data_IF_203494887728
#
_entry.id   IF_203494887728
#
_cell.length_a   1.000
_cell.length_b   1.000
_cell.length_c   1.000
_cell.angle_alpha   90.00
_cell.angle_beta   90.00
_cell.angle_gamma   90.00
#
_symmetry.space_group_name_H-M   'P 1'
#
loop_
_entity.id
_entity.type
_entity.pdbx_description
1 polymer ?
#
# COMPACT_ATOMS: atom_id res chain seq x y z
N UNK A 1 5.28 73.91 -15.21
CA UNK A 1 5.96 73.23 -15.55
C UNK A 1 5.30 71.53 -14.84
N UNK A 2 4.64 70.96 -15.23
CA UNK A 2 4.46 69.50 -14.14
C UNK A 2 5.13 68.35 -14.33
N UNK A 3 5.55 67.98 -12.75
CA UNK A 3 6.35 67.10 -12.95
C UNK A 3 5.62 66.06 -12.03
N UNK A 4 4.69 65.25 -13.18
CA UNK A 4 4.65 64.10 -12.78
C UNK A 4 5.16 62.47 -12.73
N UNK A 5 5.03 62.78 -11.34
CA UNK A 5 5.67 61.27 -10.79
C UNK A 5 4.93 60.04 -11.56
N UNK A 6 5.48 58.85 -12.08
CA UNK A 6 4.69 58.02 -12.52
C UNK A 6 5.31 56.68 -11.43
N UNK A 7 4.12 56.30 -11.10
CA UNK A 7 3.84 55.30 -9.71
C UNK A 7 4.16 54.09 -10.75
N UNK A 8 5.06 53.14 -10.66
CA UNK A 8 5.27 51.66 -11.00
C UNK A 8 4.45 50.92 -9.98
N UNK A 9 3.20 50.61 -10.48
CA UNK A 9 2.19 49.37 -10.32
C UNK A 9 3.06 47.98 -10.82
N UNK A 10 3.63 47.83 -9.44
CA UNK A 10 4.26 46.29 -9.26
C UNK A 10 3.47 45.41 -9.94
N UNK A 11 3.66 44.26 -10.79
CA UNK A 11 2.50 43.33 -11.37
C UNK A 11 2.37 42.01 -9.66
N UNK A 12 1.08 42.05 -9.94
CA UNK A 12 1.26 41.19 -8.33
C UNK A 12 1.32 39.70 -8.83
N UNK A 13 2.28 39.61 -8.28
CA UNK A 13 2.43 38.12 -7.98
C UNK A 13 1.08 36.90 -8.04
N UNK A 14 0.60 36.14 -8.29
CA UNK A 14 -0.21 35.85 -8.39
C UNK A 14 -0.12 35.18 -7.00
N UNK A 15 -1.04 34.98 -5.91
CA UNK A 15 -1.22 34.49 -4.85
C UNK A 15 -1.14 32.72 -4.90
N UNK A 16 -0.05 32.28 -4.81
CA UNK A 16 -0.12 30.98 -4.61
C UNK A 16 -1.50 30.52 -3.74
N UNK A 17 -2.43 29.82 -4.37
CA UNK A 17 -3.64 29.33 -3.47
C UNK A 17 -2.97 28.80 -2.92
N UNK A 18 -3.93 28.29 -1.49
CA UNK A 18 -3.21 27.58 -0.20
C UNK A 18 -4.16 26.35 -0.37
N UNK A 19 -4.01 25.35 -1.34
CA UNK A 19 -4.72 24.05 -1.53
C UNK A 19 -4.59 23.58 0.02
N UNK A 20 -5.96 23.37 0.26
CA UNK A 20 -5.75 22.36 1.72
C UNK A 20 -5.31 21.62 1.40
N UNK A 21 -4.43 20.78 1.58
CA UNK A 21 -4.36 19.27 2.32
C UNK A 21 -5.42 18.56 2.67
N UNK A 22 -6.48 18.12 1.85
CA UNK A 22 -7.67 17.01 2.46
C UNK A 22 -7.17 15.96 2.82
N UNK A 23 -7.49 15.07 3.75
CA UNK A 23 -7.71 14.06 4.66
C UNK A 23 -9.04 13.25 3.71
N UNK A 24 -8.28 12.06 3.13
CA UNK A 24 -8.73 11.05 2.13
C UNK A 24 -9.11 9.95 2.85
N UNK A 25 -9.81 9.36 3.77
CA UNK A 25 -9.48 7.68 4.33
C UNK A 25 -9.73 6.64 3.75
N UNK A 26 -9.48 6.70 2.31
CA UNK A 26 -10.00 5.61 1.68
C UNK A 26 -9.32 5.78 0.68
N UNK A 27 -8.15 6.54 0.04
CA UNK A 27 -7.35 6.53 -1.10
C UNK A 27 -7.08 5.47 -1.79
N UNK A 28 -7.84 4.55 -2.06
CA UNK A 28 -7.78 3.24 -3.21
C UNK A 28 -8.88 2.65 -3.35
N UNK A 29 -9.86 3.37 -2.52
CA UNK A 29 -11.61 2.90 -3.07
C UNK A 29 -11.61 3.11 -4.38
N UNK A 30 -12.91 1.96 -4.97
CA UNK A 30 -12.72 1.92 -6.56
C UNK A 30 -11.80 1.50 -7.67
N UNK A 31 -10.72 0.63 -6.45
CA UNK A 31 -9.95 -0.23 -7.47
C UNK A 31 -9.99 -1.75 -6.85
N UNK A 32 -10.06 -2.91 -8.23
CA UNK A 32 -10.62 -3.56 -7.91
C UNK A 32 -9.66 -4.30 -6.71
N UNK A 33 -8.37 -3.67 -6.63
CA UNK A 33 -7.57 -4.82 -5.90
C UNK A 33 -7.34 -3.73 -4.47
N UNK A 34 -7.91 -2.98 -4.11
CA UNK A 34 -8.09 -2.15 -3.26
C UNK A 34 -6.77 -3.09 -1.90
N UNK A 35 -7.76 -4.40 -1.52
CA UNK A 35 -6.61 -4.61 -0.71
C UNK A 35 -5.50 -4.79 -0.71
N UNK A 36 -4.86 -5.01 -2.06
CA UNK A 36 -3.28 -5.54 -2.38
C UNK A 36 -2.56 -4.38 -1.89
N UNK A 37 -3.04 -2.94 -2.66
CA UNK A 37 -2.77 -1.80 -2.55
C UNK A 37 -2.28 -1.61 -1.46
N UNK A 38 -3.21 -1.64 -0.36
CA UNK A 38 -3.03 -1.16 1.13
C UNK A 38 -2.23 -2.26 1.68
N UNK A 39 -2.15 -3.35 1.32
CA UNK A 39 -1.11 -4.72 2.11
C UNK A 39 0.41 -4.38 0.91
N UNK A 40 0.66 -3.92 0.07
CA UNK A 40 1.63 -3.63 -0.72
C UNK A 40 2.53 -2.44 0.17
N UNK A 41 1.54 -1.30 0.82
CA UNK A 41 2.25 0.04 1.01
C UNK A 41 2.44 -0.61 2.34
N UNK A 42 1.55 -1.44 3.18
CA UNK A 42 1.58 -0.87 5.00
C UNK A 42 2.51 -2.44 5.38
N UNK A 43 2.59 -3.62 4.30
CA UNK A 43 3.41 -4.99 5.20
C UNK A 43 4.15 -5.72 4.31
N UNK A 44 4.12 -5.42 2.96
CA UNK A 44 4.86 -5.82 1.70
C UNK A 44 6.81 -4.93 2.20
N UNK A 45 7.21 -5.48 2.54
CA UNK A 45 8.91 -5.17 2.25
C UNK A 45 9.28 -5.06 0.71
N UNK A 46 9.25 -5.61 -0.10
CA UNK A 46 9.93 -5.89 -1.57
C UNK A 46 8.41 -6.70 -1.94
N UNK A 47 8.36 -6.40 -2.78
CA UNK A 47 7.42 -6.46 -4.56
C UNK A 47 6.73 -5.53 -5.42
N UNK A 48 6.81 -6.05 -6.56
CA UNK A 48 6.03 -5.42 -7.84
C UNK A 48 5.27 -6.07 -8.12
N UNK A 49 4.73 -5.22 -8.55
CA UNK A 49 3.34 -5.31 -9.91
C UNK A 49 3.29 -4.25 -11.07
N UNK A 50 3.23 -5.12 -12.22
CA UNK A 50 2.92 -4.45 -13.62
C UNK A 50 1.57 -3.52 -13.35
N UNK A 51 1.42 -2.39 -13.82
CA UNK A 51 0.53 -1.29 -14.03
C UNK A 51 0.23 -1.24 -15.47
N UNK A 52 -1.45 -0.76 -15.74
CA UNK A 52 -1.49 -0.55 -16.91
C UNK A 52 -2.09 0.77 -16.80
N UNK A 53 -1.73 1.54 -17.61
CA UNK A 53 -1.91 3.13 -18.10
C UNK A 53 -3.75 3.15 -19.13
N UNK A 54 -4.58 3.85 -18.63
CA UNK A 54 -5.40 4.33 -19.72
C UNK A 54 -5.10 4.20 -21.11
N UNK A 55 -6.15 3.70 -22.16
CA UNK A 55 -5.65 4.48 -23.64
C UNK A 55 -5.03 6.01 -23.80
N UNK A 56 -5.99 7.02 -23.20
CA UNK A 56 -6.19 8.16 -23.25
C UNK A 56 -4.28 8.52 -22.52
N UNK A 57 -3.77 8.00 -21.91
CA UNK A 57 -2.13 8.40 -21.34
C UNK A 57 -1.29 7.35 -21.87
N UNK A 58 -1.35 6.49 -22.81
CA UNK A 58 -1.23 5.41 -23.72
C UNK A 58 -0.48 6.17 -25.18
N UNK A 59 -1.86 7.22 -25.57
CA UNK A 59 -1.88 7.77 -26.57
C UNK A 59 -0.85 9.03 -26.62
N UNK A 60 -0.92 9.93 -25.41
CA UNK A 60 -0.07 10.90 -24.60
C UNK A 60 1.28 10.50 -24.50
N UNK A 61 1.44 9.67 -23.85
CA UNK A 61 2.90 8.86 -23.20
C UNK A 61 4.01 8.16 -24.13
N UNK A 62 3.23 7.37 -25.02
CA UNK A 62 3.37 6.53 -25.35
C UNK A 62 2.92 4.75 -24.28
N UNK A 63 3.54 3.92 -25.51
CA UNK A 63 3.19 2.50 -24.18
C UNK A 63 4.19 2.35 -23.47
N UNK A 64 4.83 2.79 -22.72
CA UNK A 64 6.24 2.82 -21.80
C UNK A 64 5.23 1.77 -20.99
N UNK A 65 6.12 0.65 -20.19
CA UNK A 65 5.96 -0.30 -19.45
C UNK A 65 5.84 0.71 -17.73
N UNK A 66 4.90 0.58 -17.02
CA UNK A 66 4.78 0.90 -15.74
C UNK A 66 4.91 0.02 -15.13
N UNK A 67 5.50 -0.07 -13.72
CA UNK A 67 5.74 -0.96 -12.93
C UNK A 67 5.81 -0.30 -11.11
N UNK A 68 4.79 -0.64 -10.34
CA UNK A 68 4.79 -0.65 -9.06
C UNK A 68 5.70 -0.98 -8.47
N UNK A 69 6.32 -0.42 -7.03
CA UNK A 69 7.26 -1.19 -6.48
C UNK A 69 7.03 -0.64 -5.04
N UNK A 70 7.22 -1.68 -4.01
CA UNK A 70 6.59 -1.20 -2.42
C UNK A 70 7.22 -0.09 -2.16
N UNK A 71 8.67 -0.43 -2.31
CA UNK A 71 9.64 1.11 -2.19
C UNK A 71 10.62 0.62 -3.39
N UNK A 72 11.31 2.10 -3.32
CA UNK A 72 12.08 2.39 -4.10
C UNK A 72 12.89 3.00 -3.49
N UNK A 73 14.77 3.35 -4.27
CA UNK A 73 15.65 3.57 -3.37
C UNK A 73 15.38 5.37 -2.87
N UNK A 74 15.75 4.88 -1.48
CA UNK A 74 15.68 6.18 -0.68
C UNK A 74 14.28 6.63 -0.32
N UNK A 75 13.49 5.84 -0.48
CA UNK A 75 12.04 6.12 -0.71
C UNK A 75 11.60 7.31 -2.01
N UNK A 76 11.97 6.87 -2.89
CA UNK A 76 11.57 8.20 -4.03
C UNK A 76 10.64 7.41 -4.78
N UNK A 77 9.89 8.42 -5.60
CA UNK A 77 8.48 8.69 -5.52
C UNK A 77 8.45 7.78 -6.63
N UNK A 78 9.45 8.31 -7.76
CA UNK A 78 9.21 7.51 -9.08
C UNK A 78 10.70 7.51 -9.79
N UNK A 79 11.13 6.64 -10.34
CA UNK A 79 12.12 6.65 -11.13
C UNK A 79 11.77 6.48 -12.72
N UNK A 80 12.58 6.83 -13.59
CA UNK A 80 12.60 7.03 -15.21
C UNK A 80 13.11 6.21 -15.17
N UNK A 81 13.58 5.06 -15.78
CA UNK A 81 14.77 4.46 -16.13
C UNK A 81 15.36 4.61 -17.53
N UNK A 82 16.64 4.27 -18.51
CA UNK A 82 16.90 5.02 -19.53
C UNK A 82 16.59 4.04 -20.43
N UNK A 83 15.61 2.74 -20.36
CA UNK A 83 15.34 1.88 -21.32
C UNK A 83 13.86 2.50 -21.82
N UNK A 84 13.41 3.23 -21.22
CA UNK A 84 11.93 3.33 -21.31
C UNK A 84 11.00 3.12 -19.66
N UNK A 85 11.21 2.30 -18.83
CA UNK A 85 10.35 1.78 -17.87
C UNK A 85 10.12 2.78 -17.27
N UNK A 86 9.08 3.02 -16.40
CA UNK A 86 8.75 3.74 -15.35
C UNK A 86 8.63 2.72 -14.06
N UNK A 87 8.98 3.24 -13.13
CA UNK A 87 9.02 2.60 -11.58
C UNK A 87 8.27 3.57 -10.57
N UNK A 88 7.19 2.83 -10.31
CA UNK A 88 6.50 4.34 -9.20
C UNK A 88 6.72 3.09 -7.66
N UNK A 89 7.49 4.57 -6.83
CA UNK A 89 7.49 3.71 -5.32
C UNK A 89 6.08 3.83 -4.61
N UNK A 90 5.67 2.46 -3.53
CA UNK A 90 4.60 2.82 -3.03
C UNK A 90 4.66 3.60 -2.04
N UNK A 91 5.45 3.12 -0.90
CA UNK A 91 6.36 3.38 0.28
C UNK A 91 7.20 4.17 0.04
N UNK A 92 6.53 5.68 0.81
CA UNK A 92 7.32 7.41 0.52
C UNK A 92 7.36 8.05 2.02
N UNK A 93 8.74 8.71 2.11
CA UNK A 93 8.40 9.19 3.05
C UNK A 93 7.64 10.98 3.21
N UNK A 94 7.39 11.27 1.88
CA UNK A 94 6.43 12.42 2.16
C UNK A 94 5.15 12.14 1.45
N UNK A 95 3.99 12.14 1.72
CA UNK A 95 2.64 12.32 1.29
C UNK A 95 1.69 12.85 1.73
N UNK A 96 0.72 13.60 0.98
CA UNK A 96 -0.68 14.54 0.87
C UNK A 96 -1.66 13.45 1.63
N UNK A 97 -2.88 13.79 2.12
CA UNK A 97 -3.57 13.31 2.60
C UNK A 97 -4.28 12.09 1.85
N UNK A 98 -3.93 12.34 0.57
CA UNK A 98 -4.81 11.39 -0.67
C UNK A 98 -3.53 10.51 -1.25
N UNK A 99 -3.09 9.36 -0.51
CA UNK A 99 -1.88 8.90 -1.05
C UNK A 99 -2.39 8.11 -2.93
N UNK A 100 -3.26 8.04 -3.24
CA UNK A 100 -3.88 7.61 -4.69
C UNK A 100 -3.69 9.09 -5.20
N UNK A 101 -3.66 10.10 -5.23
CA UNK A 101 -3.52 11.38 -5.82
C UNK A 101 -1.81 11.52 -5.79
N UNK A 102 -0.79 11.24 -4.99
CA UNK A 102 0.26 11.42 -4.68
C UNK A 102 0.92 10.58 -5.65
N UNK A 103 0.32 9.11 -5.96
CA UNK A 103 1.26 8.26 -6.61
C UNK A 103 0.74 8.41 -8.08
N UNK A 104 -0.50 9.22 -8.63
CA UNK A 104 -0.97 9.47 -9.51
C UNK A 104 0.13 10.83 -10.10
N UNK A 105 -0.03 11.79 -9.26
CA UNK A 105 1.59 12.81 -10.17
C UNK A 105 2.52 12.31 -9.90
N UNK A 106 3.35 11.37 -9.18
CA UNK A 106 4.22 10.92 -9.42
C UNK A 106 4.13 9.78 -10.69
N UNK A 107 3.45 9.52 -10.87
CA UNK A 107 3.65 8.65 -11.82
C UNK A 107 3.41 9.56 -13.52
N UNK A 108 2.50 10.59 -13.76
CA UNK A 108 2.70 11.56 -14.21
C UNK A 108 3.71 12.34 -14.55
N UNK A 109 4.62 12.67 -13.56
CA UNK A 109 5.75 13.21 -13.64
C UNK A 109 6.95 12.33 -13.62
N UNK A 110 6.96 11.50 -14.15
CA UNK A 110 7.86 10.39 -14.60
C UNK A 110 7.44 10.04 -16.54
N UNK A 111 6.38 9.79 -16.36
CA UNK A 111 5.87 9.53 -17.94
C UNK A 111 6.57 10.77 -18.56
N UNK A 112 6.36 12.45 -18.07
CA UNK A 112 6.29 13.50 -18.77
C UNK A 112 7.89 13.48 -18.53
N UNK A 113 8.42 12.53 -17.99
CA UNK A 113 10.83 12.92 -17.77
C UNK A 113 11.05 12.04 -18.88
N UNK A 114 11.97 12.71 -19.75
CA UNK A 114 13.04 12.35 -20.77
C UNK A 114 13.39 10.37 -20.06
N UNK A 115 13.66 9.23 -20.29
CA UNK A 115 14.21 8.40 -20.01
C UNK A 115 15.26 8.21 -19.41
N UNK A 116 16.10 7.77 -18.28
CA UNK A 116 17.01 7.94 -17.67
C UNK A 116 17.21 9.42 -16.84
N UNK A 117 16.65 9.80 -16.79
CA UNK A 117 16.13 11.41 -16.14
C UNK A 117 16.01 11.41 -14.93
N UNK A 118 16.67 12.11 -14.00
CA UNK A 118 15.87 12.55 -12.50
C UNK A 118 14.52 13.22 -12.69
N UNK A 119 13.48 12.12 -11.93
CA UNK A 119 12.01 12.48 -11.75
C UNK A 119 11.85 13.84 -10.75
N UNK A 120 11.29 15.07 -10.84
CA UNK A 120 10.81 15.33 -9.99
C UNK A 120 9.48 15.66 -9.69
N UNK A 121 9.02 15.27 -8.66
CA UNK A 121 7.66 14.98 -7.81
C UNK A 121 7.64 16.00 -6.45
N UNK A 122 6.53 16.85 -6.72
CA UNK A 122 6.32 17.92 -5.87
C UNK A 122 6.20 17.06 -4.68
N UNK A 123 6.21 17.48 -3.24
CA UNK A 123 6.08 16.88 -2.10
C UNK A 123 4.75 16.85 -2.05
N UNK A 124 4.10 17.26 -2.15
CA UNK A 124 2.27 18.08 -2.44
C UNK A 124 1.98 18.45 -3.51
N UNK A 125 0.93 17.32 -4.55
CA UNK A 125 0.80 17.63 -5.76
C UNK A 125 -0.30 18.76 -6.16
N UNK A 126 -0.84 19.49 -4.93
CA UNK A 126 -1.70 19.90 -5.47
C UNK A 126 -2.33 19.18 -5.65
N UNK A 127 -4.08 19.57 -6.74
CA UNK A 127 -5.18 19.06 -7.07
C UNK A 127 -4.77 18.31 -8.41
N UNK A 128 -5.54 17.00 -8.81
CA UNK A 128 -5.31 16.52 -9.87
C UNK A 128 -5.72 14.99 -9.78
N UNK A 129 -5.91 14.26 -10.83
CA UNK A 129 -6.22 12.84 -11.10
C UNK A 129 -5.90 11.80 -10.11
N UNK A 130 -5.96 10.66 -9.39
CA UNK A 130 -5.75 9.67 -8.69
C UNK A 130 -5.67 8.67 -9.72
N UNK A 131 -5.49 7.39 -9.14
CA UNK A 131 -4.93 6.02 -9.80
C UNK A 131 -5.78 5.50 -10.39
N UNK A 132 -7.16 5.56 -9.64
CA UNK A 132 -8.00 5.61 -10.44
C UNK A 132 -8.94 5.94 -11.72
N UNK A 133 -8.20 7.23 -11.82
CA UNK A 133 -8.40 7.82 -13.16
C UNK A 133 -7.58 7.75 -14.26
N UNK A 134 -6.53 7.10 -13.89
CA UNK A 134 -5.65 6.92 -14.80
C UNK A 134 -4.85 5.33 -15.21
N UNK A 135 -5.41 4.62 -14.17
CA UNK A 135 -5.03 3.31 -14.26
C UNK A 135 -6.34 2.19 -15.37
N UNK A 136 -6.03 1.35 -15.78
CA UNK A 136 -6.66 0.60 -16.32
C UNK A 136 -6.83 -0.58 -14.72
N UNK A 137 -8.18 -0.60 -14.91
CA UNK A 137 -8.69 -1.35 -13.12
C UNK A 137 -8.31 -2.91 -13.20
N UNK A 138 -8.12 -3.48 -12.80
CA UNK A 138 -7.83 -4.91 -12.35
C UNK A 138 -6.47 -5.00 -11.31
N UNK A 139 -7.13 -7.00 -11.15
CA UNK A 139 -6.17 -7.28 -10.23
C UNK A 139 -4.99 -7.05 -10.65
N UNK A 140 -3.56 -6.91 -9.29
CA UNK A 140 -2.44 -6.78 -9.07
C UNK A 140 -2.03 -8.17 -9.66
N UNK A 141 -1.03 -8.38 -10.86
CA UNK A 141 -0.05 -9.54 -10.68
C UNK A 141 1.35 -9.56 -9.75
N UNK A 142 1.14 -9.82 -8.52
CA UNK A 142 2.12 -9.17 -7.81
C UNK A 142 3.53 -10.10 -7.96
N UNK A 143 4.52 -9.97 -8.15
CA UNK A 143 5.61 -10.69 -7.63
C UNK A 143 6.63 -10.28 -6.41
N UNK A 144 6.59 -11.42 -5.80
CA UNK A 144 7.19 -11.00 -4.30
C UNK A 144 9.09 -11.15 -4.56
N UNK A 145 9.52 -10.51 -4.35
CA UNK A 145 10.74 -10.46 -4.12
C UNK A 145 11.69 -10.31 -2.41
N UNK A 146 13.20 -11.50 -2.53
CA UNK A 146 13.59 -11.85 -1.57
C UNK A 146 14.39 -10.44 -0.63
N UNK A 147 14.55 -9.22 -1.82
CA UNK A 147 15.62 -8.40 -1.61
C UNK A 147 15.09 -7.06 -2.58
N UNK A 148 15.99 -6.32 -3.10
CA UNK A 148 15.90 -5.07 -3.19
C UNK A 148 16.40 -4.79 -4.45
N UNK A 149 16.65 -6.15 -4.70
CA UNK A 149 17.78 -5.88 -6.50
C UNK A 149 17.05 -5.97 -7.63
N UNK A 150 15.41 -6.18 -7.55
CA UNK A 150 14.52 -5.97 -8.48
C UNK A 150 14.90 -4.26 -9.22
N UNK A 151 14.39 -3.49 -8.82
CA UNK A 151 14.65 -2.44 -9.49
C UNK A 151 16.25 -1.78 -9.84
N UNK A 152 17.04 -2.45 -9.60
CA UNK A 152 18.71 -2.17 -10.10
C UNK A 152 18.37 -2.68 -11.49
N UNK A 153 19.26 -1.45 -12.11
CA UNK A 153 19.62 -0.94 -13.59
C UNK A 153 20.43 -2.44 -13.87
N UNK A 154 20.49 -2.67 -15.09
CA UNK A 154 21.58 -3.62 -15.57
C UNK A 154 22.79 -3.17 -15.51
N UNK A 155 23.76 -3.74 -15.02
CA UNK A 155 25.02 -3.38 -14.83
C UNK A 155 25.31 -2.65 -13.00
N UNK A 156 23.96 -1.93 -12.91
CA UNK A 156 24.18 -0.99 -11.11
C UNK A 156 25.15 -1.94 -10.16
N UNK A 157 24.86 -3.29 -10.27
CA UNK A 157 25.03 -4.32 -9.35
C UNK A 157 26.63 -4.33 -8.98
N UNK A 158 27.41 -4.05 -10.24
CA UNK A 158 28.96 -3.98 -10.49
C UNK A 158 29.75 -2.81 -9.91
N UNK A 159 28.85 -1.79 -9.52
CA UNK A 159 29.15 -1.18 -8.46
C UNK A 159 29.41 -1.02 -6.64
N UNK A 160 30.80 -1.57 -6.26
CA UNK A 160 30.70 -1.46 -5.28
C UNK A 160 29.82 -1.05 -4.27
N UNK A 161 29.56 0.52 -4.26
CA UNK A 161 28.99 1.14 -3.29
C UNK A 161 27.59 1.09 -3.24
N UNK A 162 26.76 0.74 -4.38
CA UNK A 162 25.61 0.24 -4.68
C UNK A 162 25.16 -1.00 -4.13
N UNK A 163 26.54 -2.22 -4.04
CA UNK A 163 26.24 -3.41 -3.36
C UNK A 163 26.34 -3.24 -1.81
N UNK A 164 27.25 -2.65 -1.43
CA UNK A 164 27.16 -2.24 -0.31
C UNK A 164 25.91 -1.58 0.45
N UNK A 165 25.28 -0.90 -0.34
CA UNK A 165 23.87 -0.30 0.24
C UNK A 165 22.80 -1.40 -0.25
N UNK A 166 22.83 -2.06 -0.70
CA UNK A 166 21.78 -3.10 -0.82
C UNK A 166 21.63 -3.92 0.19
N UNK A 167 22.99 -5.01 0.01
CA UNK A 167 23.28 -4.71 1.81
C UNK A 167 23.16 -4.93 2.70
N UNK A 168 22.94 -3.63 3.10
CA UNK A 168 22.51 -3.08 4.27
C UNK A 168 20.91 -2.95 4.71
N UNK A 169 20.15 -2.76 3.22
CA UNK A 169 18.70 -2.42 3.05
C UNK A 169 17.64 -3.89 3.35
N UNK A 170 18.63 -4.94 2.83
CA UNK A 170 18.10 -6.26 2.52
C UNK A 170 18.03 -7.01 3.59
N UNK A 171 19.36 -6.57 4.98
CA UNK A 171 19.36 -6.92 6.48
C UNK A 171 18.51 -6.55 7.11
N UNK A 172 17.61 -5.57 6.67
CA UNK A 172 15.98 -5.10 7.28
C UNK A 172 14.88 -5.80 7.22
N UNK A 173 14.74 -6.34 5.80
CA UNK A 173 14.22 -7.12 5.32
C UNK A 173 13.33 -8.35 5.99
N UNK A 174 12.04 -8.20 6.57
CA UNK A 174 11.41 -9.42 7.14
C UNK A 174 10.96 -10.38 5.85
N UNK A 175 11.52 -11.95 6.01
CA UNK A 175 10.94 -12.86 4.87
C UNK A 175 9.54 -12.74 4.91
N UNK A 176 9.24 -12.42 3.52
CA UNK A 176 7.49 -12.35 3.51
C UNK A 176 6.91 -13.00 2.30
N UNK A 177 5.97 -14.18 2.52
CA UNK A 177 5.59 -14.75 1.69
C UNK A 177 3.77 -14.56 1.62
N UNK A 178 3.30 -14.18 0.21
CA UNK A 178 1.65 -14.32 -0.12
C UNK A 178 1.24 -15.29 0.11
N UNK A 179 0.08 -15.26 0.87
CA UNK A 179 -0.71 -16.46 0.78
C UNK A 179 -1.83 -16.72 -0.13
N UNK A 180 -1.56 -17.70 -0.85
CA UNK A 180 -3.23 -17.94 -2.12
C UNK A 180 -4.21 -18.20 -1.23
N UNK A 181 -4.49 -18.76 -0.28
CA UNK A 181 -5.60 -18.71 0.54
C UNK A 181 -6.34 -17.69 1.06
N UNK A 182 -5.96 -16.62 1.03
CA UNK A 182 -6.79 -15.26 1.05
C UNK A 182 -6.29 -14.40 0.30
N UNK A 183 -6.98 -13.57 -0.58
CA UNK A 183 -6.41 -11.96 -1.23
C UNK A 183 -5.81 -11.43 -0.14
N UNK A 184 -4.85 -10.56 -0.02
CA UNK A 184 -3.94 -9.89 -0.06
C UNK A 184 -3.90 -10.12 1.94
N UNK A 185 -3.65 -11.53 1.71
CA UNK A 185 -3.03 -11.99 2.86
C UNK A 185 -1.71 -13.08 3.21
N UNK A 186 -0.41 -11.91 4.45
CA UNK A 186 0.43 -11.92 4.14
C UNK A 186 1.15 -13.04 5.42
N UNK A 187 2.11 -13.79 5.18
CA UNK A 187 2.80 -14.36 6.25
C UNK A 187 4.13 -13.79 6.25
N UNK A 188 4.87 -13.42 7.20
CA UNK A 188 5.93 -12.50 7.57
C UNK A 188 6.39 -13.05 8.85
N UNK A 189 7.67 -13.50 8.69
CA UNK A 189 9.17 -13.63 9.49
C UNK A 189 9.40 -12.80 10.53
N UNK A 190 9.31 -12.62 11.53
CA UNK A 190 9.85 -11.55 12.46
C UNK A 190 10.43 -11.90 13.65
N UNK A 191 11.29 -11.24 14.75
CA UNK A 191 11.84 -12.32 15.50
C UNK A 191 11.26 -12.82 16.65
N UNK A 192 11.86 -14.02 17.01
CA UNK A 192 11.00 -14.82 18.15
C UNK A 192 9.43 -14.97 17.62
N UNK A 193 9.14 -14.75 16.09
CA UNK A 193 7.61 -15.24 15.86
C UNK A 193 7.26 -14.99 14.60
N UNK A 194 6.21 -15.95 13.87
CA UNK A 194 5.70 -15.14 12.97
C UNK A 194 4.37 -14.89 13.25
N UNK A 195 4.00 -14.31 11.59
CA UNK A 195 2.67 -13.20 11.54
C UNK A 195 2.13 -13.23 10.57
N UNK A 196 0.92 -13.82 10.23
CA UNK A 196 -0.13 -13.87 9.40
C UNK A 196 -0.50 -12.30 9.50
N UNK A 197 -1.10 -11.45 8.67
CA UNK A 197 -1.52 -10.34 8.40
C UNK A 197 -2.78 -10.23 7.09
N UNK A 198 -3.86 -10.05 6.98
CA UNK A 198 -4.93 -10.34 6.27
C UNK A 198 -5.72 -8.98 6.21
N UNK A 199 -5.10 -8.03 4.92
CA UNK A 199 -6.22 -6.90 4.88
C UNK A 199 -7.33 -7.55 4.24
N UNK A 200 -8.65 -6.81 5.25
CA UNK A 200 -10.10 -7.51 4.67
C UNK A 200 -10.39 -6.58 3.81
N UNK A 201 -11.15 -7.11 2.79
CA UNK A 201 -11.84 -6.53 1.52
C UNK A 201 -13.01 -5.86 1.72
N UNK A 202 -13.96 -5.63 3.27
CA UNK A 202 -15.35 -5.82 3.39
C UNK A 202 -15.00 -4.40 4.17
N UNK A 203 -16.36 -3.65 4.56
CA UNK A 203 -16.45 -2.19 5.49
C UNK A 203 -15.91 -2.36 6.73
N UNK A 204 -15.35 -1.60 7.38
CA UNK A 204 -14.93 -1.51 8.30
C UNK A 204 -15.59 -2.11 9.76
N UNK A 205 -17.06 -1.63 9.32
CA UNK A 205 -18.05 -1.83 10.71
C UNK A 205 -18.49 -3.17 10.28
N UNK A 206 -18.92 -3.91 9.27
CA UNK A 206 -19.19 -5.00 8.68
C UNK A 206 -18.22 -6.24 8.96
N UNK A 207 -17.05 -6.09 8.95
CA UNK A 207 -15.49 -6.84 9.10
C UNK A 207 -15.43 -6.99 10.87
N UNK A 208 -15.25 -5.87 11.46
CA UNK A 208 -15.48 -5.71 12.80
C UNK A 208 -16.48 -6.68 13.55
N UNK A 209 -18.08 -6.60 13.04
CA UNK A 209 -18.84 -7.49 13.24
C UNK A 209 -18.61 -8.90 13.23
N UNK A 210 -18.50 -9.15 11.89
CA UNK A 210 -17.57 -10.67 11.84
C UNK A 210 -16.67 -11.41 12.68
N UNK A 211 -15.42 -10.54 13.03
CA UNK A 211 -14.27 -11.06 14.05
C UNK A 211 -14.99 -10.84 15.08
N UNK A 212 -15.91 -9.99 15.35
CA UNK A 212 -16.33 -10.24 16.84
C UNK A 212 -17.89 -11.07 16.77
N UNK A 213 -18.35 -12.09 16.37
CA UNK A 213 -18.68 -13.15 15.97
C UNK A 213 -17.41 -14.30 16.24
N UNK A 214 -16.99 -14.20 15.65
CA UNK A 214 -15.72 -15.02 15.97
C UNK A 214 -15.14 -14.80 16.77
N UNK A 215 -14.89 -14.00 17.81
CA UNK A 215 -14.21 -13.89 18.95
C UNK A 215 -15.43 -14.35 20.19
N UNK A 216 -16.35 -14.13 20.05
CA UNK A 216 -17.36 -14.43 20.89
C UNK A 216 -17.80 -16.27 20.50
N UNK A 217 -17.56 -16.33 19.52
CA UNK A 217 -17.54 -18.32 19.48
C UNK A 217 -16.21 -18.97 19.82
N UNK A 218 -15.32 -18.03 20.41
CA UNK A 218 -14.09 -18.70 20.73
C UNK A 218 -13.06 -18.94 19.41
N UNK A 219 -13.64 -18.70 18.35
CA UNK A 219 -13.25 -19.17 16.65
C UNK A 219 -12.28 -17.97 16.02
N UNK A 220 -11.40 -16.81 16.96
CA UNK A 220 -10.83 -16.00 16.16
C UNK A 220 -9.09 -16.53 15.89
N UNK A 221 -8.47 -17.68 16.29
CA UNK A 221 -7.37 -18.24 16.37
C UNK A 221 -7.11 -18.89 14.74
N UNK A 222 -6.09 -19.28 14.08
CA UNK A 222 -6.03 -19.60 13.18
C UNK A 222 -5.51 -21.40 12.76
N UNK A 223 -5.18 -21.46 14.26
CA UNK A 223 -4.84 -22.89 14.88
C UNK A 223 -4.58 -23.15 16.31
N UNK A 224 -4.10 -24.70 16.51
CA UNK A 224 -3.19 -24.52 17.85
C UNK A 224 -2.72 -23.92 17.93
N UNK A 225 -2.16 -23.52 19.30
CA UNK A 225 -0.19 -22.58 19.03
C UNK A 225 -1.02 -20.94 18.57
N UNK A 226 -1.59 -20.46 17.74
CA UNK A 226 -1.80 -19.46 17.54
C UNK A 226 -2.65 -18.49 18.48
N UNK A 227 -2.41 -17.07 18.25
CA UNK A 227 -2.85 -15.89 19.00
C UNK A 227 -3.64 -15.27 18.27
N UNK A 228 -4.82 -14.56 17.96
CA UNK A 228 -5.06 -13.10 17.52
C UNK A 228 -4.23 -12.05 18.28
N UNK A 229 -3.62 -11.43 17.80
CA UNK A 229 -2.92 -10.51 18.66
C UNK A 229 -3.79 -9.01 18.71
N UNK A 230 -4.37 -8.69 17.41
CA UNK A 230 -4.98 -7.45 17.11
C UNK A 230 -5.61 -7.28 15.42
N UNK A 231 -5.60 -5.92 15.46
CA UNK A 231 -5.58 -5.92 14.10
C UNK A 231 -5.12 -4.45 13.95
N UNK A 232 -5.06 -3.73 12.71
CA UNK A 232 -5.06 -2.33 12.21
C UNK A 232 -6.09 -1.94 11.37
N UNK A 233 -6.46 -0.72 11.88
CA UNK A 233 -6.88 0.06 10.89
C UNK A 233 -6.37 1.05 9.68
N UNK A 234 -6.22 0.31 8.30
CA UNK A 234 -4.96 1.32 7.42
C UNK A 234 -6.18 1.76 6.11
N UNK A 235 -5.83 2.95 5.67
CA UNK A 235 -6.84 3.20 4.45
C UNK A 235 -8.16 2.66 4.62
N UNK A 236 -8.97 2.73 5.68
CA UNK A 236 -10.43 2.63 5.93
C UNK A 236 -10.57 1.05 5.50
N UNK A 237 -9.62 0.15 5.37
CA UNK A 237 -9.79 -1.54 6.05
C UNK A 237 -9.15 -1.86 7.21
N UNK A 238 -9.72 -3.02 7.51
CA UNK A 238 -9.18 -3.61 8.84
C UNK A 238 -8.30 -4.82 8.56
N UNK A 239 -7.06 -4.82 8.98
CA UNK A 239 -5.99 -5.99 8.87
C UNK A 239 -6.11 -6.56 10.12
N UNK A 240 -6.28 -7.56 10.53
CA UNK A 240 -5.88 -8.77 11.40
C UNK A 240 -4.87 -9.30 11.35
N UNK A 241 -4.33 -9.67 12.69
CA UNK A 241 -2.90 -9.97 12.97
C UNK A 241 -3.30 -11.07 13.58
N UNK A 242 -2.59 -12.19 13.50
CA UNK A 242 -2.10 -13.24 14.30
C UNK A 242 -0.62 -13.05 14.90
N UNK A 243 -0.52 -13.91 15.67
CA UNK A 243 0.89 -14.16 16.17
C UNK A 243 0.75 -16.15 15.90
N UNK A 244 1.71 -16.40 15.10
CA UNK A 244 2.54 -17.65 15.06
C UNK A 244 3.62 -18.43 15.62
N UNK A 245 3.90 -19.74 15.91
CA UNK A 245 4.68 -20.33 15.88
C UNK A 245 6.36 -20.16 15.42
N UNK A 246 7.42 -19.48 15.15
CA UNK A 246 8.24 -19.46 14.81
C UNK A 246 8.98 -20.15 13.82
N UNK A 247 8.46 -21.52 14.07
CA UNK A 247 9.63 -22.74 13.22
C UNK A 247 8.58 -23.35 12.49
N UNK A 248 7.26 -22.92 12.26
CA UNK A 248 6.62 -22.85 10.90
C UNK A 248 6.64 -22.39 9.82
N UNK A 249 6.69 -22.81 8.60
CA UNK A 249 7.00 -22.20 7.57
C UNK A 249 5.54 -21.64 7.32
N UNK A 250 5.66 -20.82 6.19
CA UNK A 250 4.44 -20.44 5.63
C UNK A 250 3.71 -21.12 4.49
N UNK A 251 4.34 -22.18 4.70
CA UNK A 251 3.01 -23.56 3.57
C UNK A 251 1.77 -23.79 4.52
N UNK A 252 2.77 -23.70 5.22
CA UNK A 252 1.96 -24.74 6.31
C UNK A 252 0.58 -24.01 7.22
N UNK A 253 0.57 -22.69 6.79
CA UNK A 253 -0.76 -22.09 6.93
C UNK A 253 -1.76 -21.55 6.07
N UNK A 254 -1.11 -21.86 4.97
CA UNK A 254 -2.21 -21.77 4.11
C UNK A 254 -3.81 -22.36 4.12
N UNK A 255 -3.59 -23.55 4.94
CA UNK A 255 -4.89 -24.68 5.22
C UNK A 255 -5.64 -23.91 6.23
N UNK A 256 -4.95 -23.83 7.64
CA UNK A 256 -5.11 -22.64 8.29
C UNK A 256 -6.04 -21.22 8.19
N UNK A 257 -5.56 -20.67 7.22
CA UNK A 257 -5.57 -19.76 7.04
C UNK A 257 -7.19 -19.59 5.78
N UNK A 258 -7.40 -20.72 4.97
CA UNK A 258 -8.22 -21.09 4.35
C UNK A 258 -9.37 -21.37 5.19
N UNK A 259 -9.50 -22.09 5.97
CA UNK A 259 -10.00 -22.31 6.81
C UNK A 259 -10.57 -21.28 7.83
N UNK A 260 -9.69 -19.89 8.57
CA UNK A 260 -10.63 -19.11 8.54
C UNK A 260 -11.47 -18.05 8.02
N UNK A 261 -10.73 -17.67 6.72
CA UNK A 261 -11.15 -17.10 5.18
C UNK A 261 -12.91 -17.73 5.24
N UNK A 262 -13.32 -18.96 5.60
CA UNK A 262 -14.37 -19.73 5.33
C UNK A 262 -15.13 -19.17 6.38
N UNK A 263 -14.87 -19.28 7.33
CA UNK A 263 -15.94 -18.94 8.59
C UNK A 263 -15.52 -17.50 8.69
N UNK A 264 -14.86 -16.32 8.39
CA UNK A 264 -15.21 -15.18 8.43
C UNK A 264 -16.20 -14.49 7.29
N UNK A 265 -16.26 -15.23 6.04
CA UNK A 265 -17.11 -15.20 5.25
C UNK A 265 -18.69 -16.11 5.90
N UNK A 266 -18.65 -17.05 6.33
CA UNK A 266 -19.91 -17.27 6.83
C UNK A 266 -20.51 -16.47 7.99
N UNK A 267 -19.63 -15.37 9.12
CA UNK A 267 -20.15 -15.03 10.20
C UNK A 267 -20.58 -13.41 9.45
N UNK A 268 -19.48 -13.31 8.14
CA UNK A 268 -19.89 -11.64 7.56
C UNK A 268 -21.29 -12.07 6.84
N UNK A 269 -21.58 -12.82 6.41
CA UNK A 269 -23.48 -13.41 5.47
C UNK A 269 -24.04 -12.82 6.79
N UNK A 270 -23.79 -13.04 7.95
CA UNK A 270 -24.98 -13.26 8.85
C UNK A 270 -25.65 -11.60 9.67
N UNK A 271 -26.55 -11.09 9.16
CA UNK A 271 -27.16 -9.92 8.86
C UNK A 271 -27.71 -9.73 10.22
N UNK A 272 -28.05 -10.77 10.92
CA UNK A 272 -28.20 -10.12 13.01
C UNK A 272 -27.78 -9.10 13.39
N UNK A 273 -28.28 -8.46 14.39
CA UNK A 273 -27.25 -7.59 15.08
C UNK A 273 -26.69 -8.37 16.01
N UNK A 274 -25.34 -7.80 16.47
CA UNK A 274 -24.55 -8.68 17.51
C UNK A 274 -25.08 -8.55 18.74
N UNK A 275 -25.47 -9.90 19.14
CA UNK A 275 -26.05 -10.28 20.49
C UNK A 275 -25.18 -9.79 21.97
N UNK A 276 -25.64 -9.97 22.83
CA UNK A 276 -24.89 -9.47 24.15
C UNK A 276 -23.06 -10.29 24.05
N UNK A 277 -22.89 -11.03 23.94
CA UNK A 277 -21.98 -11.61 23.93
C UNK A 277 -20.55 -11.21 22.84
N UNK A 278 -21.40 -10.58 21.17
CA UNK A 278 -20.30 -10.38 20.63
C UNK A 278 -20.37 -8.69 20.49
N UNK A 279 -21.46 -8.01 20.67
CA UNK A 279 -21.03 -6.74 21.58
C UNK A 279 -19.42 -7.03 22.25
N UNK A 280 -19.76 -7.72 23.18
CA UNK A 280 -18.62 -7.49 24.49
C UNK A 280 -17.42 -7.78 23.54
N UNK A 281 -17.38 -9.16 22.79
CA UNK A 281 -16.19 -9.26 21.77
C UNK A 281 -15.64 -8.01 21.05
N UNK A 282 -16.67 -7.39 20.67
CA UNK A 282 -16.67 -5.58 19.64
C UNK A 282 -15.82 -4.96 20.45
N UNK A 283 -15.67 -4.45 21.76
CA UNK A 283 -15.42 -3.88 22.69
C UNK A 283 -14.16 -4.52 22.78
N UNK A 284 -13.67 -5.43 22.79
CA UNK A 284 -12.52 -5.99 23.17
C UNK A 284 -11.51 -6.06 22.16
N UNK A 285 -12.16 -5.97 21.04
CA UNK A 285 -11.33 -6.35 19.52
C UNK A 285 -11.18 -4.87 19.27
N UNK A 286 -12.15 -3.64 19.86
CA UNK A 286 -11.33 -1.97 19.70
C UNK A 286 -10.17 -1.95 20.08
N UNK A 287 -10.53 -2.51 21.59
CA UNK A 287 -9.19 -2.17 22.78
C UNK A 287 -8.32 -2.52 22.01
N UNK A 288 -8.06 -3.52 21.66
CA UNK A 288 -6.74 -4.22 20.50
C UNK A 288 -6.00 -3.78 19.22
N UNK A 289 -7.48 -2.39 18.82
CA UNK A 289 -7.05 -1.97 17.74
C UNK A 289 -5.88 -0.54 17.04
N UNK A 290 -5.26 -0.63 16.50
CA UNK A 290 -4.31 0.57 15.90
C UNK A 290 -4.99 0.67 15.21
N UNK A 291 -4.29 2.49 15.06
CA UNK A 291 -4.83 2.99 13.36
C UNK A 291 -3.26 3.43 13.00
N UNK A 292 -2.72 2.66 11.51
CA UNK A 292 -1.90 3.46 10.67
C UNK A 292 -2.10 4.56 9.97
N UNK A 293 -1.27 5.50 10.00
CA UNK A 293 -1.63 7.03 9.56
C UNK A 293 -0.21 7.52 8.37
#
# INVERSE_FOLDING_TARGET
>A
MSKRRKNQRAEATPKREKVRDVFVPRPFEGLADEPEWIALRELVPAASAPLRLTPELVEEYGDRPVVLATVLPMAAPAVAQPDGRVLIGLQRHQQSGDVSRDLADALLCALRTEPGKQVSVPPLPGPGPRLQDILVDGPLEITMHDGFEFWLEPGAADDPTVQASLERANAAIYPTVKLDAARAAYWCQVPEKAHVRWVLPDDEDAALDALSRLGAAGELTLGEGTKFAGMFRAHGRLTPVWDLPEDTPAAEWEGPVAEFAKRYAEALGEREPLDAAGRRARQGLLGRQLTLR
#
